data_IF_629159142955
#
_entry.id   IF_629159142955
#
_cell.length_a   1.000
_cell.length_b   1.000
_cell.length_c   1.000
_cell.angle_alpha   90.00
_cell.angle_beta   90.00
_cell.angle_gamma   90.00
#
_symmetry.space_group_name_H-M   'P 1'
#
loop_
_entity.id
_entity.type
_entity.pdbx_description
1 polymer ?
#
# COMPACT_ATOMS: atom_id res chain seq x y z
N UNK A 1 -2.80 15.54 -0.07
CA UNK A 1 -3.91 15.47 0.40
C UNK A 1 -4.02 15.01 2.22
N UNK A 2 -4.91 15.95 2.96
CA UNK A 2 -4.71 15.53 4.44
C UNK A 2 -5.95 14.74 4.79
N UNK A 3 -7.04 13.52 5.22
CA UNK A 3 -7.98 13.58 5.19
C UNK A 3 -8.12 13.13 6.96
N UNK A 4 -9.12 14.74 7.48
CA UNK A 4 -8.53 15.18 8.54
C UNK A 4 -9.52 14.54 9.56
N UNK A 5 -10.26 13.29 9.50
CA UNK A 5 -11.37 12.56 9.98
C UNK A 5 -10.44 11.06 10.24
N UNK A 6 -9.76 10.50 9.38
CA UNK A 6 -8.91 9.28 9.29
C UNK A 6 -7.12 9.89 9.96
N UNK A 7 -6.68 11.02 9.53
CA UNK A 7 -5.21 11.33 9.53
C UNK A 7 -4.65 10.46 7.99
N UNK A 8 -5.41 9.90 7.56
CA UNK A 8 -4.43 9.57 6.43
C UNK A 8 -3.91 10.62 5.56
N UNK A 9 -2.76 10.45 5.30
CA UNK A 9 -1.94 11.37 4.00
C UNK A 9 -2.02 10.97 2.67
N UNK A 10 -2.57 11.45 1.70
CA UNK A 10 -2.25 10.94 0.27
C UNK A 10 -0.76 12.27 -0.31
N UNK A 11 -0.31 11.92 -1.29
CA UNK A 11 0.68 12.47 -1.78
C UNK A 11 0.43 12.08 -3.18
N UNK A 12 0.62 12.74 -4.05
CA UNK A 12 1.01 12.81 -5.36
C UNK A 12 1.89 13.22 -6.16
N UNK A 13 2.79 12.66 -6.95
CA UNK A 13 4.40 13.23 -7.55
C UNK A 13 4.12 13.09 -8.65
N UNK A 14 5.15 13.84 -9.15
CA UNK A 14 5.46 13.68 -10.84
C UNK A 14 4.77 15.02 -11.17
N UNK A 15 4.33 15.59 -10.53
CA UNK A 15 3.25 16.94 -10.47
C UNK A 15 3.77 18.24 -10.74
N UNK A 16 4.19 18.43 -12.16
CA UNK A 16 5.06 19.56 -12.38
C UNK A 16 3.88 20.46 -13.07
N UNK A 17 2.74 20.78 -12.92
CA UNK A 17 2.16 21.71 -13.75
C UNK A 17 2.10 22.92 -13.11
N UNK A 18 2.00 23.90 -13.96
CA UNK A 18 2.85 25.58 -13.64
C UNK A 18 1.26 25.97 -13.52
N UNK A 19 -0.06 25.56 -14.12
CA UNK A 19 -1.09 26.23 -14.62
C UNK A 19 -2.13 24.92 -14.39
N UNK A 20 -3.79 25.91 -14.53
CA UNK A 20 -4.78 24.88 -14.45
C UNK A 20 -5.57 25.14 -14.99
N UNK A 21 -6.77 24.22 -15.37
CA UNK A 21 -7.85 24.89 -16.29
C UNK A 21 -8.88 23.69 -15.92
N UNK A 22 -10.27 24.09 -15.61
CA UNK A 22 -11.43 23.27 -15.70
C UNK A 22 -12.12 23.43 -17.10
N UNK A 23 -12.28 22.70 -18.14
CA UNK A 23 -13.06 23.04 -19.55
C UNK A 23 -13.97 22.20 -19.89
N UNK A 24 -15.45 21.99 -19.90
CA UNK A 24 -16.27 21.65 -19.56
C UNK A 24 -16.42 20.53 -18.30
N UNK A 25 -15.73 20.28 -17.78
CA UNK A 25 -15.79 19.74 -16.54
C UNK A 25 -14.56 18.65 -16.29
N UNK A 26 -13.70 18.82 -17.33
CA UNK A 26 -12.53 17.96 -17.17
C UNK A 26 -11.32 18.91 -16.83
N UNK A 27 -10.67 18.15 -16.17
CA UNK A 27 -9.09 19.30 -15.45
C UNK A 27 -7.98 18.89 -16.52
N UNK A 28 -7.51 19.89 -16.50
CA UNK A 28 -6.03 20.20 -17.47
C UNK A 28 -5.53 21.04 -16.27
N UNK A 29 -3.49 20.29 -16.31
CA UNK A 29 -2.65 21.06 -16.08
C UNK A 29 -1.83 21.45 -17.46
N UNK A 30 -1.17 22.53 -17.28
CA UNK A 30 0.54 22.43 -18.23
C UNK A 30 0.82 22.94 -17.96
N UNK A 31 2.18 22.45 -18.25
CA UNK A 31 3.87 22.87 -18.14
C UNK A 31 4.89 23.21 -19.14
N UNK A 32 5.90 23.39 -19.30
CA UNK A 32 6.53 23.89 -20.39
C UNK A 32 6.75 23.18 -21.95
N UNK A 33 6.11 21.73 -21.58
CA UNK A 33 6.18 20.75 -22.32
C UNK A 33 4.94 20.73 -23.42
N UNK A 34 3.83 21.14 -22.72
CA UNK A 34 2.00 20.85 -23.07
C UNK A 34 1.24 21.48 -22.02
N UNK A 35 0.02 21.06 -22.45
CA UNK A 35 -1.39 20.86 -21.78
C UNK A 35 -1.93 19.60 -21.87
N UNK A 36 -2.31 18.91 -20.53
CA UNK A 36 -2.58 17.76 -20.30
C UNK A 36 -3.72 17.51 -19.32
N UNK A 37 -4.16 16.65 -19.90
CA UNK A 37 -5.82 16.09 -19.54
C UNK A 37 -5.07 15.25 -17.69
N UNK A 38 -5.79 16.32 -16.87
CA UNK A 38 -5.69 15.67 -15.23
C UNK A 38 -7.09 14.34 -15.20
N UNK A 39 -6.86 13.53 -15.49
CA UNK A 39 -8.03 12.29 -15.63
C UNK A 39 -7.43 10.81 -16.37
N UNK A 40 -8.16 10.13 -15.92
CA UNK A 40 -7.98 8.66 -16.47
C UNK A 40 -6.89 7.62 -14.96
N UNK A 41 -6.65 6.82 -15.54
CA UNK A 41 -6.28 5.42 -14.15
C UNK A 41 -4.67 5.22 -14.79
N UNK A 42 -4.27 6.59 -16.12
CA UNK A 42 -2.66 6.05 -16.37
C UNK A 42 -2.02 7.12 -16.27
N UNK A 43 -0.86 7.53 -16.24
CA UNK A 43 0.02 8.18 -16.06
C UNK A 43 1.01 8.38 -17.37
N UNK A 44 0.88 9.12 -18.49
CA UNK A 44 1.07 8.89 -19.64
C UNK A 44 1.02 7.68 -20.93
N UNK A 45 0.07 6.88 -20.23
CA UNK A 45 -0.45 5.87 -20.42
C UNK A 45 0.94 4.28 -19.52
N UNK A 46 1.92 4.50 -18.72
CA UNK A 46 1.82 3.76 -17.68
C UNK A 46 0.66 4.02 -16.36
N UNK A 47 0.58 2.52 -15.57
CA UNK A 47 -0.25 2.54 -15.09
C UNK A 47 0.35 3.43 -13.34
N UNK A 48 -0.67 3.83 -12.65
CA UNK A 48 -0.61 4.44 -11.03
C UNK A 48 -0.54 3.87 -10.47
N UNK A 49 0.77 3.24 -10.10
CA UNK A 49 1.38 2.75 -8.68
C UNK A 49 1.10 3.45 -7.45
N UNK A 50 0.00 2.97 -6.41
CA UNK A 50 -0.12 3.22 -5.38
C UNK A 50 0.57 2.30 -4.32
N UNK A 51 0.34 3.23 -2.90
CA UNK A 51 1.34 2.11 -1.72
C UNK A 51 0.68 3.37 -0.35
N UNK A 52 0.46 2.18 0.69
CA UNK A 52 0.48 2.31 2.03
C UNK A 52 1.19 2.40 2.98
N UNK A 53 1.67 3.03 3.30
CA UNK A 53 2.43 2.58 5.13
C UNK A 53 2.10 2.35 6.04
N UNK A 54 2.26 1.79 6.33
CA UNK A 54 1.27 1.66 7.96
C UNK A 54 2.01 1.66 8.71
N UNK A 55 2.91 1.82 9.14
CA UNK A 55 4.31 2.42 10.09
C UNK A 55 4.66 1.37 10.43
N UNK A 56 5.59 1.77 11.58
CA UNK A 56 6.47 0.40 12.78
C UNK A 56 5.12 -0.05 13.49
N UNK A 57 5.24 -1.33 13.86
CA UNK A 57 4.12 -2.16 14.63
C UNK A 57 5.04 -2.61 15.21
N UNK A 58 5.07 -2.81 16.63
CA UNK A 58 5.19 -3.84 18.10
C UNK A 58 3.94 -5.10 18.45
N UNK A 59 3.20 -4.95 18.15
CA UNK A 59 1.76 -5.56 18.07
C UNK A 59 2.11 -5.25 19.82
N UNK A 60 2.08 -4.41 20.52
CA UNK A 60 1.77 -4.07 21.88
C UNK A 60 2.56 -4.84 23.07
N UNK A 61 3.70 -5.69 22.27
CA UNK A 61 4.71 -5.51 23.26
C UNK A 61 6.26 -5.76 22.49
N UNK A 62 7.19 -5.73 23.61
CA UNK A 62 8.86 -5.51 22.88
C UNK A 62 9.73 -6.58 22.69
N UNK A 63 8.50 -7.75 22.83
CA UNK A 63 9.23 -8.98 22.87
C UNK A 63 9.56 -9.27 21.13
N UNK A 64 10.32 -10.19 20.97
CA UNK A 64 10.73 -10.65 19.55
C UNK A 64 9.67 -11.70 19.25
N UNK A 65 8.94 -11.10 17.85
CA UNK A 65 8.06 -11.85 17.37
C UNK A 65 8.15 -12.45 15.36
N UNK A 66 7.32 -12.98 15.64
CA UNK A 66 7.11 -13.13 13.91
C UNK A 66 5.78 -13.21 13.06
N UNK A 67 5.92 -12.77 11.97
CA UNK A 67 4.38 -12.87 11.40
C UNK A 67 4.77 -13.57 10.37
N UNK A 68 3.81 -14.50 10.49
CA UNK A 68 3.44 -15.49 9.48
C UNK A 68 2.68 -15.62 8.20
N UNK A 69 1.73 -14.83 8.37
CA UNK A 69 1.09 -14.37 7.24
C UNK A 69 -0.15 -13.37 7.49
N UNK A 70 -0.62 -12.88 6.86
CA UNK A 70 -1.27 -11.45 6.92
C UNK A 70 -2.80 -11.75 6.52
N UNK A 71 -4.03 -10.88 6.28
CA UNK A 71 -4.89 -11.52 5.78
C UNK A 71 -5.72 -9.54 5.40
N UNK A 72 -5.34 -9.32 4.39
CA UNK A 72 -5.90 -7.99 3.44
C UNK A 72 -7.24 -8.29 3.33
N UNK A 73 -8.81 -7.73 4.28
CA UNK A 73 -9.93 -7.57 4.04
C UNK A 73 -9.76 -6.52 2.38
N UNK A 74 -9.90 -6.18 1.46
CA UNK A 74 -9.88 -5.93 0.30
C UNK A 74 -10.97 -6.07 -0.84
N UNK A 75 -11.23 -5.19 -1.47
CA UNK A 75 -11.41 -5.00 -3.21
C UNK A 75 -10.35 -5.08 -4.18
N UNK A 76 -10.24 -5.89 -5.01
CA UNK A 76 -9.17 -5.52 -6.03
C UNK A 76 -9.16 -6.04 -7.44
N UNK A 77 -8.97 -5.13 -8.51
CA UNK A 77 -8.69 -5.54 -9.94
C UNK A 77 -7.69 -6.41 -10.48
N UNK A 78 -6.40 -6.83 -9.39
CA UNK A 78 -5.22 -7.19 -9.27
C UNK A 78 -4.48 -7.49 -8.18
N UNK A 79 -3.43 -8.22 -7.95
CA UNK A 79 -2.82 -8.72 -6.97
C UNK A 79 -1.98 -7.49 -6.33
N UNK A 80 -2.17 -7.56 -4.70
CA UNK A 80 -2.04 -6.37 -3.95
C UNK A 80 -0.80 -7.11 -3.22
N UNK A 81 0.40 -6.48 -3.48
CA UNK A 81 1.66 -6.55 -2.38
C UNK A 81 1.84 -6.55 -1.09
N UNK A 82 2.08 -6.78 -0.33
CA UNK A 82 2.69 -6.42 0.88
C UNK A 82 4.31 -6.72 0.86
N UNK A 83 4.92 -5.62 1.61
CA UNK A 83 6.65 -5.59 1.66
C UNK A 83 5.97 -5.69 3.32
N UNK A 84 7.02 -6.29 3.83
CA UNK A 84 7.46 -6.14 5.20
C UNK A 84 8.94 -5.49 5.31
N UNK A 85 9.42 -4.40 6.18
CA UNK A 85 10.66 -4.08 6.15
C UNK A 85 10.91 -3.75 7.82
N UNK A 86 12.17 -4.89 7.90
CA UNK A 86 13.19 -5.33 9.36
C UNK A 86 14.50 -4.01 9.33
N UNK A 87 14.45 -3.14 9.91
CA UNK A 87 15.86 -2.50 9.40
C UNK A 87 16.05 -1.37 8.49
N UNK A 88 16.99 -2.27 7.85
CA UNK A 88 17.51 -1.98 6.08
C UNK A 88 16.62 -2.64 5.06
N UNK A 89 16.74 -3.93 5.80
CA UNK A 89 15.79 -5.24 5.24
C UNK A 89 14.13 -5.37 4.14
N UNK A 90 14.02 -5.10 3.18
CA UNK A 90 12.76 -5.61 2.69
C UNK A 90 12.55 -6.71 2.30
N UNK A 91 11.15 -6.98 2.31
CA UNK A 91 10.82 -8.70 1.94
C UNK A 91 9.56 -8.42 1.25
N UNK A 92 9.18 -8.58 0.05
CA UNK A 92 7.44 -8.57 -0.71
C UNK A 92 7.37 -10.24 -1.08
N UNK A 93 5.52 -9.78 -0.63
CA UNK A 93 5.04 -10.94 -0.88
C UNK A 93 3.77 -10.79 -1.36
N UNK A 94 2.81 -11.68 -2.68
CA UNK A 94 1.61 -11.33 -3.19
C UNK A 94 0.73 -12.01 -2.62
N UNK A 95 -0.47 -11.38 -2.62
CA UNK A 95 -1.53 -12.07 -2.27
C UNK A 95 -2.14 -13.64 -2.67
N UNK A 96 -2.58 -13.93 -2.00
CA UNK A 96 -2.91 -15.45 -2.84
C UNK A 96 -3.53 -15.28 -3.92
N UNK A 97 -4.44 -14.43 -3.73
CA UNK A 97 -5.63 -13.94 -4.93
C UNK A 97 -5.64 -12.41 -4.68
N UNK A 98 -7.32 -12.14 -5.75
CA UNK A 98 -7.11 -11.31 -5.39
C UNK A 98 -8.98 -11.18 -6.18
N UNK A 99 -9.90 -10.28 -5.95
CA UNK A 99 -11.35 -10.20 -6.32
C UNK A 99 -11.75 -8.75 -6.13
N UNK A 100 -12.76 -8.68 -6.88
CA UNK A 100 -13.49 -7.60 -6.61
C UNK A 100 -14.50 -7.41 -5.75
N UNK A 101 -14.86 -8.54 -5.42
CA UNK A 101 -15.42 -8.50 -4.14
C UNK A 101 -14.66 -8.39 -3.23
N UNK A 102 -15.84 -7.46 -1.62
CA UNK A 102 -14.79 -8.04 -0.45
C UNK A 102 -14.50 -8.82 0.23
N UNK A 103 -13.16 -9.43 -0.01
CA UNK A 103 -12.94 -10.37 0.44
C UNK A 103 -11.67 -10.39 1.48
N UNK A 104 -11.46 -11.33 2.12
CA UNK A 104 -10.09 -11.82 2.95
C UNK A 104 -9.01 -12.14 2.22
N UNK A 105 -8.09 -11.24 1.50
CA UNK A 105 -7.14 -12.05 0.57
C UNK A 105 -5.49 -12.17 1.87
N UNK A 106 -5.55 -13.61 1.20
CA UNK A 106 -4.23 -13.91 2.37
C UNK A 106 -2.66 -13.78 1.81
N UNK A 107 -2.04 -13.60 2.64
CA UNK A 107 -0.32 -13.17 2.46
C UNK A 107 0.65 -14.27 3.04
N UNK A 108 1.28 -14.85 2.50
CA UNK A 108 2.07 -15.68 3.16
C UNK A 108 3.69 -15.29 3.43
N UNK A 109 4.41 -14.63 4.17
CA UNK A 109 5.32 -14.62 4.81
C UNK A 109 6.72 -15.36 5.42
N UNK A 110 5.70 -16.19 5.92
CA UNK A 110 6.78 -17.32 6.08
C UNK A 110 7.09 -17.15 7.84
N UNK A 111 8.66 -18.08 8.21
CA UNK A 111 8.56 -17.35 9.47
C UNK A 111 9.92 -17.67 10.02
N UNK A 112 10.57 -16.89 8.58
CA UNK A 112 12.20 -16.41 8.78
C UNK A 112 12.47 -15.02 9.60
N UNK A 113 11.53 -14.02 9.47
CA UNK A 113 11.08 -12.75 9.88
C UNK A 113 10.94 -12.89 11.04
N UNK A 114 12.12 -12.08 12.35
CA UNK A 114 12.28 -11.91 13.78
C UNK A 114 12.45 -10.65 14.17
N UNK A 115 11.59 -9.77 14.60
CA UNK A 115 11.95 -8.59 15.26
C UNK A 115 10.94 -8.18 16.31
N UNK A 116 11.29 -7.33 17.08
CA UNK A 116 10.14 -6.91 17.64
C UNK A 116 10.07 -5.52 16.96
N UNK A 117 10.24 -4.80 16.23
CA UNK A 117 9.53 -4.27 15.25
C UNK A 117 9.41 -4.43 14.12
N UNK A 118 8.12 -4.19 13.08
CA UNK A 118 8.13 -4.36 12.03
C UNK A 118 7.65 -3.16 11.62
N UNK A 119 8.07 -2.94 10.19
CA UNK A 119 7.42 -1.94 9.26
C UNK A 119 6.61 -2.63 7.59
N UNK A 120 5.34 -2.16 7.59
CA UNK A 120 4.63 -2.63 6.72
C UNK A 120 4.13 -1.83 5.49
N UNK A 121 4.13 -1.82 4.25
CA UNK A 121 3.76 -1.36 2.85
C UNK A 121 2.59 -2.29 2.39
N UNK A 122 1.84 -1.66 1.76
CA UNK A 122 0.89 -2.57 0.88
C UNK A 122 0.50 -1.85 -0.60
N UNK A 123 0.65 -2.37 -1.33
CA UNK A 123 0.85 -1.70 -2.71
C UNK A 123 0.35 -2.36 -3.83
N UNK A 124 0.41 -1.80 -5.20
CA UNK A 124 -0.27 -2.34 -6.55
C UNK A 124 1.14 -2.39 -7.16
N UNK A 125 1.77 -3.18 -8.23
CA UNK A 125 2.72 -3.39 -9.06
C UNK A 125 2.24 -2.80 -10.28
N UNK A 126 1.01 -3.22 -10.84
CA UNK A 126 0.41 -2.56 -12.07
C UNK A 126 -0.83 -1.54 -11.96
N UNK A 127 -0.68 -0.66 -11.19
CA UNK A 127 -1.75 0.46 -11.22
C UNK A 127 -2.89 -0.06 -10.42
N UNK A 128 -2.89 -0.95 -10.38
CA UNK A 128 -4.55 -1.72 -10.46
C UNK A 128 -5.40 -0.99 -9.36
N UNK A 129 -6.89 -1.11 -8.99
CA UNK A 129 -7.38 -0.25 -8.44
C UNK A 129 -7.78 -1.56 -7.45
N UNK A 130 -7.83 -1.07 -6.04
CA UNK A 130 -8.51 -1.37 -4.56
C UNK A 130 -9.11 -0.42 -3.30
N UNK A 131 -9.80 -1.05 -2.97
CA UNK A 131 -9.96 -0.63 -1.58
C UNK A 131 -9.56 -1.78 -0.50
N UNK A 132 -8.51 -0.93 0.04
CA UNK A 132 -8.39 -1.91 2.16
C UNK A 132 -9.71 -1.34 2.91
N UNK A 133 -10.13 -2.26 3.41
CA UNK A 133 -11.15 -2.40 4.69
C UNK A 133 -10.50 -2.39 5.61
N UNK A 134 -9.71 -3.88 5.72
CA UNK A 134 -8.59 -4.16 6.94
C UNK A 134 -7.05 -4.90 6.97
N UNK A 135 -6.96 -4.77 7.82
CA UNK A 135 -5.19 -5.45 8.16
C UNK A 135 -5.40 -6.69 9.27
N UNK A 136 -5.07 -7.39 8.98
CA UNK A 136 -4.81 -8.83 10.68
C UNK A 136 -3.43 -9.31 10.31
N UNK A 137 -3.09 -9.10 11.08
CA UNK A 137 -1.65 -9.93 11.42
C UNK A 137 -1.35 -11.53 12.17
N UNK A 138 -0.70 -12.69 11.31
CA UNK A 138 -0.77 -13.59 12.65
C UNK A 138 0.13 -13.57 13.57
N UNK A 139 0.54 -12.58 14.14
CA UNK A 139 2.20 -12.92 15.14
C UNK A 139 2.15 -14.09 15.64
N UNK A 140 3.39 -14.51 16.13
CA UNK A 140 3.76 -15.25 16.90
C UNK A 140 4.75 -14.82 17.62
N UNK A 141 4.73 -14.22 19.23
CA UNK A 141 5.64 -14.17 19.91
C UNK A 141 6.62 -15.43 20.05
N UNK A 142 7.68 -14.87 20.23
CA UNK A 142 9.39 -15.94 20.26
C UNK A 142 9.33 -15.97 21.77
N UNK A 143 9.64 -16.85 22.62
CA UNK A 143 9.71 -16.94 24.30
C UNK A 143 10.93 -17.59 23.57
N UNK A 144 11.78 -16.75 24.60
CA UNK A 144 13.17 -17.30 24.71
C UNK A 144 13.43 -18.49 25.81
N UNK A 145 14.05 -19.59 25.57
CA UNK A 145 13.38 -20.39 26.44
C UNK A 145 14.87 -20.72 26.71
N UNK A 146 14.38 -20.56 28.31
CA UNK A 146 15.69 -20.26 29.25
C UNK A 146 15.28 -22.00 29.82
#
# INVERSE_FOLDING_TARGET
MLNVDTGGLTRYTGFDFNSFAVIDGVAYGADDEGIWRLDGDTDDGDPIAWSIRLGKQDFGTTAMKSVTNAYLGTTSTGKIMLKVIVGEQEYTYAARGWSEQLQAQRVDIGRGIRANWMDFEIYSEDGDDAELATVEWVVVPLSRRI
#
